data_IF_581655894770
#
_entry.id   IF_581655894770
#
_cell.length_a   1.000
_cell.length_b   1.000
_cell.length_c   1.000
_cell.angle_alpha   90.00
_cell.angle_beta   90.00
_cell.angle_gamma   90.00
#
_symmetry.space_group_name_H-M   'P 1'
#
loop_
_entity.id
_entity.type
_entity.pdbx_description
1 polymer ?
#
# COMPACT_ATOMS: atom_id res chain seq x y z
N UNK A 1 -14.83 5.44 11.26
CA UNK A 1 -13.85 4.56 11.69
C UNK A 1 -13.16 3.03 11.03
N UNK A 2 -14.28 2.15 11.90
CA UNK A 2 -14.18 0.75 11.32
C UNK A 2 -13.95 0.66 9.21
N UNK A 3 -15.28 1.97 8.65
CA UNK A 3 -14.51 1.73 7.60
C UNK A 3 -13.63 2.05 6.67
N UNK A 4 -12.96 3.17 7.09
CA UNK A 4 -11.73 3.66 6.63
C UNK A 4 -10.73 2.89 6.98
N UNK A 5 -10.27 1.73 8.26
CA UNK A 5 -9.67 0.93 8.32
C UNK A 5 -10.02 -0.49 7.65
N UNK A 6 -11.19 -0.38 7.43
CA UNK A 6 -11.25 -1.55 5.87
C UNK A 6 -10.67 -1.02 5.06
N UNK A 7 -11.50 0.08 4.35
CA UNK A 7 -10.93 0.76 3.08
C UNK A 7 -9.03 0.64 2.93
N UNK A 8 -8.09 0.98 3.98
CA UNK A 8 -7.17 0.95 4.34
C UNK A 8 -6.35 -0.63 4.54
N UNK A 9 -7.36 -1.26 4.85
CA UNK A 9 -6.23 -3.15 4.24
C UNK A 9 -7.18 -3.49 3.24
N UNK A 10 -8.11 -2.82 2.75
CA UNK A 10 -8.37 -3.66 0.97
C UNK A 10 -7.61 -3.12 0.17
N UNK A 11 -6.79 -1.63 0.27
CA UNK A 11 -5.84 -0.96 -0.56
C UNK A 11 -4.54 -1.89 -0.47
N UNK A 12 -3.93 -1.76 0.85
CA UNK A 12 -2.97 -2.61 1.19
C UNK A 12 -3.04 -4.16 0.88
N UNK A 13 -3.90 -4.82 0.06
CA UNK A 13 -4.36 -6.06 -0.13
C UNK A 13 -3.94 -5.86 -1.72
N UNK A 14 -4.33 -4.88 -2.57
CA UNK A 14 -4.73 -4.33 -3.90
C UNK A 14 -2.47 -4.50 -4.07
N UNK A 15 -2.09 -4.00 -3.24
CA UNK A 15 -0.51 -3.33 -3.19
C UNK A 15 0.15 -4.59 -3.60
N UNK A 16 -0.50 -5.35 -2.24
CA UNK A 16 0.34 -6.97 -2.27
C UNK A 16 -0.13 -8.05 -3.38
N UNK A 17 -1.39 -7.70 -4.19
CA UNK A 17 -1.20 -8.25 -5.19
C UNK A 17 -0.64 -7.53 -6.38
N UNK A 18 -0.60 -6.84 -6.61
CA UNK A 18 0.33 -6.27 -7.82
C UNK A 18 1.54 -6.15 -7.32
N UNK A 19 2.16 -6.26 -6.45
CA UNK A 19 3.38 -6.73 -6.19
C UNK A 19 3.98 -7.86 -6.07
N UNK A 20 3.13 -9.40 -5.74
CA UNK A 20 3.03 -10.35 -6.09
C UNK A 20 3.05 -10.64 -7.87
N UNK A 21 2.36 -10.23 -8.28
CA UNK A 21 2.61 -10.40 -9.65
C UNK A 21 3.52 -9.70 -10.20
N UNK A 22 4.14 -8.91 -9.87
CA UNK A 22 5.59 -8.31 -10.69
C UNK A 22 6.54 -9.70 -9.73
N UNK A 23 6.50 -10.19 -9.03
CA UNK A 23 7.45 -11.01 -8.17
C UNK A 23 8.78 -10.39 -7.36
N UNK A 24 8.17 -9.10 -6.95
CA UNK A 24 8.86 -8.10 -5.90
C UNK A 24 8.97 -8.51 -4.49
N UNK A 25 9.60 -8.43 -3.90
CA UNK A 25 9.82 -8.63 -2.41
C UNK A 25 9.07 -7.35 -1.68
N UNK A 26 8.65 -7.48 -0.39
CA UNK A 26 8.21 -6.16 0.08
C UNK A 26 9.50 -5.44 0.86
N UNK A 27 10.24 -5.92 0.57
CA UNK A 27 11.77 -5.08 0.93
C UNK A 27 11.61 -4.14 -0.14
N UNK A 28 11.82 -4.30 -1.35
CA UNK A 28 11.81 -3.48 -3.25
C UNK A 28 10.43 -2.37 -2.97
N UNK A 29 9.51 -3.08 -2.68
CA UNK A 29 8.37 -2.15 -2.41
C UNK A 29 8.39 -0.79 -1.34
N UNK A 30 9.03 -1.41 0.27
CA UNK A 30 9.09 -0.54 0.46
C UNK A 30 10.76 0.79 0.63
N UNK A 31 11.63 0.15 0.03
CA UNK A 31 12.50 0.97 -0.51
C UNK A 31 12.32 1.70 -1.55
N UNK A 32 11.64 1.43 -2.47
CA UNK A 32 10.89 2.01 -3.56
C UNK A 32 9.50 3.18 -3.24
N UNK A 33 8.98 3.01 -2.13
CA UNK A 33 7.97 3.92 -1.57
C UNK A 33 8.81 5.15 -0.71
N UNK A 34 9.31 4.57 0.39
CA UNK A 34 10.05 5.05 1.40
C UNK A 34 11.20 5.41 0.85
N UNK A 35 12.52 5.88 0.25
CA UNK A 35 13.46 6.15 -0.17
C UNK A 35 14.49 6.97 0.77
N UNK A 36 13.89 8.14 1.06
CA UNK A 36 14.40 9.12 2.43
C UNK A 36 14.19 8.53 3.54
N UNK A 37 13.47 7.35 4.19
CA UNK A 37 13.46 7.10 5.13
C UNK A 37 14.72 5.98 5.83
N UNK A 38 15.09 5.97 6.98
CA UNK A 38 16.11 5.28 7.37
C UNK A 38 15.49 4.25 7.61
N UNK A 39 14.86 3.47 7.81
CA UNK A 39 13.82 2.18 7.59
C UNK A 39 12.97 1.91 7.16
N UNK A 40 12.83 1.86 6.02
CA UNK A 40 11.61 1.78 4.93
C UNK A 40 10.67 0.46 5.27
N UNK A 41 11.42 -0.13 5.52
CA UNK A 41 10.81 -1.65 5.87
C UNK A 41 9.89 -1.56 6.98
N UNK A 42 10.55 -0.79 8.12
CA UNK A 42 9.77 -0.69 9.14
C UNK A 42 8.56 0.20 8.66
N UNK A 43 8.63 1.29 8.44
CA UNK A 43 7.38 2.19 7.79
C UNK A 43 6.15 1.35 7.34
N UNK A 44 6.79 0.66 5.84
CA UNK A 44 6.13 -0.41 5.24
C UNK A 44 4.95 -1.37 5.88
N UNK A 45 5.71 -1.91 7.13
CA UNK A 45 5.43 -2.69 8.05
C UNK A 45 4.18 -1.55 8.85
N UNK A 46 4.46 -0.97 9.29
CA UNK A 46 3.68 0.11 10.08
C UNK A 46 2.34 0.33 9.57
N UNK A 47 2.07 0.54 8.43
CA UNK A 47 1.15 0.58 7.54
C UNK A 47 0.17 -0.71 7.35
N UNK A 48 1.10 -1.58 6.64
CA UNK A 48 0.50 -2.98 6.22
C UNK A 48 0.09 -3.42 7.49
N UNK A 49 0.37 -3.18 9.02
CA UNK A 49 -0.03 -3.97 9.65
C UNK A 49 -1.14 -3.29 10.79
N UNK A 50 -0.89 -1.96 10.89
CA UNK A 50 -2.18 -1.29 11.77
C UNK A 50 -3.24 -1.05 11.07
N UNK A 51 -3.57 -0.57 9.50
CA UNK A 51 -4.13 -0.23 8.69
C UNK A 51 -4.45 1.26 9.59
N UNK A 52 -3.70 2.05 9.70
CA UNK A 52 -4.54 3.18 10.78
C UNK A 52 -2.87 4.20 9.97
N UNK A 53 -3.43 5.55 10.02
CA UNK A 53 -2.64 6.75 9.34
C UNK A 53 -2.01 6.49 7.84
N UNK A 54 -2.51 5.69 7.23
CA UNK A 54 -1.91 5.52 5.95
C UNK A 54 -2.75 6.73 5.35
N UNK A 55 -1.71 8.09 4.93
CA UNK A 55 -1.56 8.79 4.43
C UNK A 55 -1.45 8.82 3.31
N UNK A 56 -2.46 9.87 2.30
CA UNK A 56 -2.58 10.20 0.75
C UNK A 56 -1.12 9.92 0.03
N UNK A 57 0.12 10.84 0.78
CA UNK A 57 0.80 10.73 0.33
C UNK A 57 2.00 9.81 0.10
N UNK A 58 1.58 8.39 1.10
CA UNK A 58 2.46 7.44 1.41
C UNK A 58 1.20 6.45 0.25
N UNK A 59 0.13 6.60 0.04
CA UNK A 59 -1.11 5.87 -0.63
C UNK A 59 -0.44 6.03 -2.13
N UNK A 60 -0.37 7.23 -2.65
CA UNK A 60 0.31 7.88 -4.24
C UNK A 60 1.57 7.01 -4.10
N UNK A 61 2.71 7.09 -3.25
CA UNK A 61 3.99 6.55 -3.41
C UNK A 61 4.28 4.82 -3.07
N UNK A 62 3.53 3.92 -2.47
CA UNK A 62 3.04 2.63 -2.43
C UNK A 62 2.55 2.41 -4.12
N UNK A 63 1.40 2.96 -4.66
CA UNK A 63 1.08 2.76 -5.79
C UNK A 63 1.95 2.78 -7.05
N UNK A 64 2.78 4.35 -6.73
CA UNK A 64 3.94 3.80 -8.11
C UNK A 64 4.86 3.02 -7.81
N UNK A 65 5.29 2.49 -6.61
CA UNK A 65 5.91 1.48 -6.21
C UNK A 65 5.60 0.30 -6.13
N UNK A 66 4.53 0.24 -7.17
CA UNK A 66 3.87 -1.23 -7.43
C UNK A 66 3.48 -1.04 -9.16
N UNK A 67 3.99 0.33 -9.46
CA UNK A 67 3.77 0.90 -11.20
C UNK A 67 1.95 0.48 -11.35
N UNK A 68 0.85 0.89 -10.44
CA UNK A 68 -0.02 1.07 -10.64
C UNK A 68 -0.68 2.36 -10.47
N UNK A 69 -1.95 2.79 -11.09
CA UNK A 69 -2.04 3.88 -10.87
C UNK A 69 -3.01 3.47 -9.89
N UNK A 70 -2.80 4.82 -8.86
CA UNK A 70 -3.27 5.62 -7.01
C UNK A 70 -5.27 5.15 -7.57
N UNK A 71 -5.49 5.89 -8.52
CA UNK A 71 -6.77 5.45 -8.45
C UNK A 71 -7.90 4.06 -8.71
N UNK A 72 -6.79 3.35 -9.84
CA UNK A 72 -7.01 1.95 -10.06
C UNK A 72 -7.16 0.93 -9.13
N UNK A 73 -5.99 1.23 -7.77
CA UNK A 73 -5.60 0.41 -6.79
C UNK A 73 -7.36 1.31 -5.72
N UNK A 74 -7.15 2.26 -5.28
CA UNK A 74 -8.50 2.96 -4.62
C UNK A 74 -9.94 1.89 -5.50
N UNK A 75 -10.18 1.68 -6.68
CA UNK A 75 -11.21 1.10 -7.15
C UNK A 75 -11.36 -0.50 -6.71
N UNK A 76 -10.01 -0.98 -7.12
CA UNK A 76 -9.77 -2.27 -6.33
C UNK A 76 -10.53 -2.43 -4.81
N UNK A 77 -9.53 -1.83 -4.04
CA UNK A 77 -9.57 -1.90 -2.99
C UNK A 77 -11.51 -1.12 -2.66
N UNK A 78 -12.49 -0.64 -3.08
CA UNK A 78 -13.28 -0.45 -2.81
C UNK A 78 -14.32 -1.65 -3.77
N UNK A 79 -14.03 -2.24 -4.67
CA UNK A 79 -14.84 -3.24 -4.77
C UNK A 79 -14.56 -4.58 -3.84
N UNK A 80 -13.58 -4.48 -3.31
CA UNK A 80 -13.11 -5.76 -2.28
C UNK A 80 -13.75 -5.55 -1.27
N UNK A 81 -14.57 -4.40 -1.07
CA UNK A 81 -15.40 -4.17 0.13
C UNK A 81 -17.12 -5.00 -0.10
N UNK A 82 -17.12 -4.68 -1.23
CA UNK A 82 -18.21 -5.41 -1.79
C UNK A 82 -18.74 -6.94 -1.24
#
# INVERSE_FOLDING_TARGET
>A
MEEATHFVHAFMQAIEEARLSQGRSHSDIARAAFPEHRDPVGAYRKIRNSGQNLRMEDAVRLARAVHVDFPALCWTAQQSLK
#
